data_IF_323283630448
#
_entry.id   IF_323283630448
#
_cell.length_a   1.000
_cell.length_b   1.000
_cell.length_c   1.000
_cell.angle_alpha   90.00
_cell.angle_beta   90.00
_cell.angle_gamma   90.00
#
_symmetry.space_group_name_H-M   'P 1'
#
loop_
_entity.id
_entity.type
_entity.pdbx_description
1 polymer ?
#
# COMPACT_ATOMS: atom_id res chain seq x y z
N UNK A 1 -6.73 22.95 -9.20
CA UNK A 1 -8.25 22.25 -7.95
C UNK A 1 -7.71 20.97 -7.57
N UNK A 2 -8.67 19.98 -6.87
CA UNK A 2 -8.52 19.03 -6.40
C UNK A 2 -8.24 18.03 -7.77
N UNK A 3 -9.16 18.25 -8.72
CA UNK A 3 -9.23 17.34 -10.17
C UNK A 3 -7.61 17.31 -10.42
N UNK A 4 -6.99 18.49 -11.01
CA UNK A 4 -5.93 18.39 -11.10
C UNK A 4 -4.54 17.75 -10.69
N UNK A 5 -4.72 17.48 -8.51
CA UNK A 5 -4.07 16.87 -8.25
C UNK A 5 -4.15 15.63 -8.32
N UNK A 6 -5.27 14.95 -8.59
CA UNK A 6 -5.82 14.01 -8.55
C UNK A 6 -6.19 13.00 -10.17
N UNK A 7 -6.00 13.62 -11.12
CA UNK A 7 -6.18 12.82 -12.60
C UNK A 7 -4.73 11.83 -12.81
N UNK A 8 -3.61 12.65 -13.07
CA UNK A 8 -2.30 11.83 -13.26
C UNK A 8 -1.97 10.74 -12.20
N UNK A 9 -2.85 10.68 -11.40
CA UNK A 9 -2.58 9.42 -10.40
C UNK A 9 -3.41 8.81 -10.35
N UNK A 10 -4.69 8.67 -10.87
CA UNK A 10 -6.18 7.68 -10.88
C UNK A 10 -6.38 6.91 -11.88
N UNK A 11 -6.85 6.29 -11.87
CA UNK A 11 -7.31 5.60 -13.41
C UNK A 11 -9.09 6.26 -13.85
N UNK A 12 -8.95 6.71 -14.85
CA UNK A 12 -9.93 7.82 -15.20
C UNK A 12 -11.42 7.64 -14.90
N UNK A 13 -11.80 6.57 -14.71
CA UNK A 13 -12.85 5.80 -14.65
C UNK A 13 -13.44 5.92 -12.71
N UNK A 14 -11.72 6.29 -12.04
CA UNK A 14 -12.38 6.62 -10.73
C UNK A 14 -12.41 7.50 -10.39
N UNK A 15 -11.87 8.93 -11.17
CA UNK A 15 -11.44 10.17 -10.98
C UNK A 15 -12.73 10.76 -10.13
N UNK A 16 -14.23 10.81 -11.34
CA UNK A 16 -15.27 11.54 -10.68
C UNK A 16 -15.65 11.03 -9.83
N UNK A 17 -15.65 10.07 -8.86
CA UNK A 17 -15.87 9.56 -7.57
C UNK A 17 -14.78 9.93 -6.55
N UNK A 18 -13.63 10.02 -6.62
CA UNK A 18 -12.49 10.43 -5.59
C UNK A 18 -12.92 11.55 -5.88
N UNK A 19 -13.58 12.74 -6.89
CA UNK A 19 -13.47 14.16 -6.40
C UNK A 19 -14.87 14.40 -5.67
N UNK A 20 -15.63 13.59 -5.93
CA UNK A 20 -17.09 14.11 -5.06
C UNK A 20 -16.60 12.91 -3.59
N UNK A 21 -15.81 12.70 -3.25
CA UNK A 21 -15.87 12.09 -1.99
C UNK A 21 -15.20 13.23 -1.41
N UNK A 22 -14.23 13.95 -1.87
CA UNK A 22 -13.68 15.26 -1.48
C UNK A 22 -14.56 16.65 -1.61
N UNK A 23 -15.59 16.63 -2.09
CA UNK A 23 -16.19 17.79 -1.90
C UNK A 23 -17.27 17.53 -1.06
N UNK A 24 -17.61 16.16 -0.51
CA UNK A 24 -18.37 15.75 0.02
C UNK A 24 -17.90 16.01 2.03
N UNK A 25 -16.31 15.67 2.23
CA UNK A 25 -15.92 15.79 3.21
C UNK A 25 -14.56 16.79 2.50
N UNK A 26 -14.23 18.14 2.77
CA UNK A 26 -13.27 18.76 2.07
C UNK A 26 -12.00 18.65 2.88
N UNK A 27 -11.12 18.41 2.60
CA UNK A 27 -9.44 18.31 3.53
C UNK A 27 -7.63 18.82 2.61
N UNK A 28 -7.37 19.08 3.46
CA UNK A 28 -5.96 19.72 2.51
C UNK A 28 -5.17 18.31 1.97
N UNK A 29 -5.20 18.26 0.62
CA UNK A 29 -4.62 16.87 0.01
C UNK A 29 -3.17 17.16 -0.32
N UNK A 30 -2.18 15.76 -0.29
CA UNK A 30 -0.87 16.48 -0.46
C UNK A 30 -0.27 15.38 -1.02
N UNK A 31 0.38 15.36 -2.58
CA UNK A 31 1.34 14.59 -2.67
C UNK A 31 2.75 14.21 -2.30
N UNK A 32 3.08 13.31 -1.36
CA UNK A 32 4.68 13.10 -0.85
C UNK A 32 5.32 12.42 -1.81
N UNK A 33 6.59 12.74 -1.89
CA UNK A 33 7.74 11.99 -2.10
C UNK A 33 7.41 10.42 -1.48
N UNK A 34 8.41 9.42 -2.50
CA UNK A 34 8.01 8.26 -1.55
C UNK A 34 8.90 7.92 0.04
N UNK A 35 7.81 7.67 0.25
CA UNK A 35 7.72 7.05 1.80
C UNK A 35 8.27 5.70 1.77
N UNK A 36 8.77 4.81 2.26
CA UNK A 36 9.29 3.29 2.70
C UNK A 36 8.19 2.68 4.04
N UNK A 37 7.92 3.79 4.77
CA UNK A 37 7.09 3.45 6.01
C UNK A 37 5.76 3.28 5.84
N UNK A 38 5.04 3.83 4.67
CA UNK A 38 3.75 4.30 4.53
C UNK A 38 3.35 4.97 3.09
N UNK A 39 1.94 4.31 2.84
CA UNK A 39 1.77 4.50 1.36
C UNK A 39 0.86 6.16 1.00
N UNK A 40 0.14 6.25 2.45
CA UNK A 40 -0.30 7.01 2.46
C UNK A 40 -0.42 7.68 4.19
N UNK A 41 -1.41 9.08 4.57
CA UNK A 41 -2.11 9.07 6.02
C UNK A 41 -2.70 10.04 5.95
N UNK A 42 -3.60 9.61 7.07
CA UNK A 42 -4.36 11.03 7.31
C UNK A 42 -3.91 11.01 8.71
N UNK A 43 -4.28 12.64 9.15
CA UNK A 43 -4.18 13.39 10.23
C UNK A 43 -4.59 14.63 10.40
N UNK A 44 -5.38 14.63 11.58
CA UNK A 44 -6.16 15.54 12.36
C UNK A 44 -5.63 16.41 13.55
N UNK A 45 -5.50 17.31 13.33
CA UNK A 45 -5.27 18.03 14.62
C UNK A 45 -6.52 18.95 15.31
N UNK A 46 -6.41 19.13 16.39
CA UNK A 46 -7.77 19.88 17.17
C UNK A 46 -7.85 21.35 16.74
N UNK A 47 -8.44 21.98 15.73
CA UNK A 47 -9.02 23.44 15.26
C UNK A 47 -8.25 23.75 13.76
N UNK A 48 -7.69 22.71 13.25
CA UNK A 48 -7.14 22.29 11.57
C UNK A 48 -8.29 21.42 11.14
N UNK A 49 -7.68 22.39 9.55
CA UNK A 49 -8.47 21.02 8.84
C UNK A 49 -7.71 19.85 8.57
N UNK A 50 -8.71 18.71 8.11
CA UNK A 50 -7.76 17.18 8.37
C UNK A 50 -6.88 17.39 7.01
N UNK A 51 -5.77 16.53 6.87
CA UNK A 51 -4.79 16.37 5.85
C UNK A 51 -5.31 14.96 5.68
N UNK A 52 -4.94 14.71 4.33
CA UNK A 52 -4.46 13.65 3.61
C UNK A 52 -2.90 13.89 2.76
N UNK A 53 -2.31 12.52 2.93
CA UNK A 53 -1.64 12.86 1.86
C UNK A 53 -0.85 11.30 1.41
N UNK A 54 -0.73 11.39 0.09
CA UNK A 54 -0.66 10.21 -0.31
C UNK A 54 0.81 9.97 -1.41
N UNK A 55 1.56 8.99 -1.75
CA UNK A 55 3.04 8.98 -2.61
C UNK A 55 2.31 9.19 -3.82
N UNK A 56 2.88 9.95 -3.87
CA UNK A 56 3.20 10.25 -6.31
C UNK A 56 3.71 9.00 -6.76
N UNK A 57 4.46 7.89 -5.97
CA UNK A 57 5.01 6.96 -7.18
C UNK A 57 4.37 5.66 -7.16
N UNK A 58 3.78 5.86 -6.39
CA UNK A 58 2.56 4.51 -6.54
C UNK A 58 2.01 4.43 -8.26
N UNK A 59 1.61 2.90 -8.35
CA UNK A 59 0.63 2.80 -9.61
C UNK A 59 -0.99 3.33 -9.29
N UNK A 60 -1.43 3.41 -10.16
CA UNK A 60 -2.79 4.15 -10.10
C UNK A 60 -3.60 3.64 -9.54
N UNK A 61 -3.62 2.23 -9.32
CA UNK A 61 -4.85 1.40 -8.45
C UNK A 61 -4.45 1.68 -7.35
N UNK A 62 -2.68 1.37 -6.38
CA UNK A 62 -2.27 1.48 -4.87
C UNK A 62 -2.85 2.75 -5.09
N UNK A 63 -2.70 3.79 -5.86
CA UNK A 63 -3.13 4.99 -5.31
C UNK A 63 -4.45 5.48 -5.03
N UNK A 64 -5.43 4.47 -6.08
CA UNK A 64 -6.52 4.39 -5.66
C UNK A 64 -7.12 4.07 -4.37
N UNK A 65 -6.34 2.90 -4.72
CA UNK A 65 -6.94 2.11 -2.88
C UNK A 65 -6.16 2.80 -1.35
N UNK A 66 -5.12 3.41 -1.70
CA UNK A 66 -4.73 3.97 -0.35
C UNK A 66 -5.64 5.58 -0.26
N UNK A 67 -6.03 6.61 -1.26
CA UNK A 67 -6.82 7.14 -1.06
C UNK A 67 -7.95 7.00 -0.64
N UNK A 68 -8.91 5.92 -1.16
CA UNK A 68 -10.21 5.62 -0.19
C UNK A 68 -9.69 4.79 1.16
N UNK A 69 -8.96 4.24 1.42
CA UNK A 69 -8.38 4.03 3.00
C UNK A 69 -7.59 5.48 4.08
N UNK A 70 -7.28 6.69 3.61
CA UNK A 70 -7.26 7.57 3.78
C UNK A 70 -8.50 8.77 3.83
N UNK A 71 -8.94 8.45 3.00
CA UNK A 71 -10.87 8.88 3.52
C UNK A 71 -11.78 8.60 4.04
N UNK A 72 -11.47 6.85 4.51
CA UNK A 72 -12.17 6.23 5.38
C UNK A 72 -11.37 6.66 6.60
N UNK A 73 -10.27 6.75 6.75
CA UNK A 73 -9.56 7.78 7.99
C UNK A 73 -10.26 8.62 9.01
N UNK A 74 -10.74 9.89 7.76
CA UNK A 74 -11.36 10.50 7.63
C UNK A 74 -13.02 10.83 8.05
N UNK A 75 -13.53 9.76 7.49
CA UNK A 75 -15.00 9.45 7.73
C UNK A 75 -14.84 8.86 9.39
N UNK A 76 -14.47 8.48 9.49
CA UNK A 76 -14.42 7.30 10.81
C UNK A 76 -13.87 8.80 12.05
N UNK A 77 -12.81 9.31 11.89
CA UNK A 77 -12.46 10.15 12.74
C UNK A 77 -13.63 11.50 13.02
N UNK A 78 -14.64 11.75 11.68
CA UNK A 78 -15.57 12.73 11.80
C UNK A 78 -16.67 12.52 12.65
N UNK A 79 -17.07 10.85 12.50
CA UNK A 79 -18.30 10.02 13.55
C UNK A 79 -17.64 9.82 14.62
N UNK A 80 -16.40 9.44 14.91
CA UNK A 80 -16.17 8.55 16.37
C UNK A 80 -15.06 9.49 17.03
N UNK A 81 -14.11 10.50 16.17
CA UNK A 81 -13.29 11.48 16.81
C UNK A 81 -12.08 10.66 17.23
N UNK A 82 -11.16 10.23 18.03
CA UNK A 82 -9.76 9.83 18.48
C UNK A 82 -10.52 8.84 19.04
N UNK A 83 -11.77 8.34 19.37
CA UNK A 83 -12.08 6.60 19.85
C UNK A 83 -11.77 5.96 19.53
N UNK A 84 -12.05 5.98 18.04
CA UNK A 84 -12.09 4.65 17.03
C UNK A 84 -10.73 4.34 16.72
N UNK A 85 -10.61 3.08 16.99
CA UNK A 85 -9.32 2.49 17.15
C UNK A 85 -9.05 2.20 15.77
N UNK A 86 -7.55 2.54 15.19
CA UNK A 86 -7.07 2.65 13.86
C UNK A 86 -7.48 1.76 13.24
N UNK A 87 -7.81 1.41 12.15
CA UNK A 87 -8.13 -0.27 11.24
C UNK A 87 -9.28 -0.89 12.18
N UNK A 88 -9.85 -0.46 12.93
CA UNK A 88 -10.86 -1.22 13.91
C UNK A 88 -12.45 -1.60 12.82
N UNK A 89 -13.31 -2.07 14.29
CA UNK A 89 -14.38 -2.21 12.86
C UNK A 89 -14.84 -1.22 12.22
N UNK A 90 -14.77 -0.11 12.69
CA UNK A 90 -15.64 0.97 12.17
C UNK A 90 -15.40 1.42 11.08
N UNK A 91 -13.64 1.59 11.12
CA UNK A 91 -12.86 1.71 10.18
C UNK A 91 -13.12 0.87 8.54
N UNK A 92 -12.87 -0.82 9.32
CA UNK A 92 -13.21 -1.66 8.08
C UNK A 92 -14.39 -1.73 7.51
N UNK A 93 -15.48 -1.53 8.20
CA UNK A 93 -16.79 -0.95 7.62
C UNK A 93 -16.80 -0.12 6.46
N UNK A 94 -16.73 1.43 7.20
CA UNK A 94 -16.41 2.49 6.19
C UNK A 94 -15.35 2.19 4.94
N UNK A 95 -14.14 1.59 5.13
CA UNK A 95 -13.37 1.19 4.21
C UNK A 95 -14.09 0.30 2.91
N UNK A 96 -14.64 -0.61 3.16
CA UNK A 96 -15.39 -1.41 2.23
C UNK A 96 -16.62 -0.68 1.78
N UNK A 97 -17.21 0.03 2.69
CA UNK A 97 -18.24 0.63 2.08
C UNK A 97 -18.09 1.85 0.54
N UNK A 98 -16.80 2.48 1.06
CA UNK A 98 -15.63 3.26 -0.02
C UNK A 98 -15.91 2.41 -0.94
N UNK A 99 -14.97 1.55 -0.60
CA UNK A 99 -14.63 0.57 -1.96
C UNK A 99 -15.63 0.12 -2.84
N UNK A 100 -16.99 -0.23 -2.23
CA UNK A 100 -18.12 -0.61 -3.25
C UNK A 100 -17.80 -0.18 -4.64
N UNK A 101 -18.32 1.10 -4.51
CA UNK A 101 -18.64 2.05 -5.87
C UNK A 101 -18.16 1.77 -7.02
N UNK A 102 -16.56 1.22 -6.56
CA UNK A 102 -15.69 0.95 -7.09
C UNK A 102 -15.07 -0.03 -8.02
N UNK A 103 -15.55 -1.29 -7.35
CA UNK A 103 -15.09 -2.50 -7.29
C UNK A 103 -15.88 -3.02 -8.85
N UNK A 104 -15.48 -2.56 -9.61
CA UNK A 104 -15.42 -3.09 -11.20
C UNK A 104 -14.02 -3.51 -11.96
N UNK A 105 -14.85 -3.93 -13.55
CA UNK A 105 -13.37 -4.31 -14.19
C UNK A 105 -13.25 -3.34 -15.09
N UNK A 106 -13.62 -2.34 -15.33
CA UNK A 106 -13.23 -1.18 -15.80
C UNK A 106 -12.50 -0.34 -14.92
N UNK A 107 -12.37 -0.79 -13.37
CA UNK A 107 -11.33 0.04 -12.96
C UNK A 107 -10.22 -1.20 -12.37
N UNK A 108 -10.56 -2.00 -12.05
CA UNK A 108 -9.80 -2.99 -11.28
C UNK A 108 -9.81 -4.24 -12.44
N UNK A 109 -9.02 -4.28 -13.28
CA UNK A 109 -9.04 -5.89 -13.86
C UNK A 109 -8.93 -7.02 -13.23
N UNK A 110 -9.13 -8.24 -13.45
CA UNK A 110 -8.94 -9.19 -13.56
C UNK A 110 -7.53 -10.18 -13.25
N UNK A 111 -6.83 -10.30 -12.17
CA UNK A 111 -7.51 -10.87 -11.26
C UNK A 111 -7.29 -10.13 -9.71
N UNK A 112 -7.32 -8.58 -9.92
CA UNK A 112 -7.15 -8.10 -9.21
C UNK A 112 -8.22 -7.31 -8.33
N UNK A 113 -9.43 -7.44 -9.40
CA UNK A 113 -10.61 -7.21 -8.81
C UNK A 113 -11.18 -8.52 -7.72
N UNK A 114 -10.89 -10.11 -8.19
CA UNK A 114 -11.23 -11.01 -7.30
C UNK A 114 -10.83 -10.66 -6.19
N UNK A 115 -9.46 -10.68 -5.73
CA UNK A 115 -7.87 -10.39 -5.21
C UNK A 115 -8.71 -9.47 -4.01
N UNK A 116 -9.19 -7.94 -4.57
CA UNK A 116 -9.81 -7.13 -3.64
C UNK A 116 -10.82 -7.04 -3.18
N UNK A 117 -11.73 -8.09 -3.35
CA UNK A 117 -12.55 -8.27 -2.98
C UNK A 117 -12.87 -9.38 -1.76
N UNK A 118 -11.55 -10.44 -2.27
CA UNK A 118 -11.55 -10.89 -0.72
C UNK A 118 -10.87 -10.46 0.25
N UNK A 119 -10.00 -9.10 0.22
CA UNK A 119 -9.34 -8.50 0.51
C UNK A 119 -9.87 -8.03 1.51
N UNK A 120 -11.44 -7.37 1.10
CA UNK A 120 -12.20 -6.44 1.91
C UNK A 120 -13.20 -7.04 2.48
N UNK A 121 -13.24 -8.38 2.29
CA UNK A 121 -13.91 -9.24 3.55
C UNK A 121 -13.39 -9.23 4.77
N UNK A 122 -12.00 -9.20 4.73
CA UNK A 122 -11.15 -9.59 5.84
C UNK A 122 -10.14 -8.62 6.07
N UNK A 123 -10.55 -6.86 5.48
CA UNK A 123 -10.28 -6.16 5.70
C UNK A 123 -8.80 -6.27 6.79
N UNK A 124 -7.22 -6.09 6.36
CA UNK A 124 -6.53 -5.74 7.52
C UNK A 124 -6.38 -4.49 7.40
N UNK A 125 -5.37 -4.37 8.14
CA UNK A 125 -4.55 -3.00 8.76
C UNK A 125 -4.13 -1.58 7.59
N UNK A 126 -3.54 -2.56 6.25
CA UNK A 126 -3.26 -2.47 5.37
C UNK A 126 -2.64 -3.50 4.20
N UNK A 127 -3.15 -2.46 2.82
CA UNK A 127 -3.50 -4.02 1.53
C UNK A 127 -2.00 -4.68 1.38
N UNK A 128 -1.00 -3.54 1.61
CA UNK A 128 0.00 -3.75 1.77
C UNK A 128 0.44 -5.87 2.89
N UNK A 129 -0.69 -5.75 3.78
CA UNK A 129 -0.27 -6.92 4.55
C UNK A 129 -0.93 -8.44 3.84
N UNK A 130 -1.51 -8.00 2.72
CA UNK A 130 -1.90 -8.83 1.46
C UNK A 130 -0.91 -9.21 0.79
N UNK A 131 0.42 -10.25 0.55
CA UNK A 131 1.20 -10.09 -0.53
C UNK A 131 0.60 -10.70 -1.67
N UNK A 132 -0.79 -11.55 -2.11
CA UNK A 132 -0.74 -11.77 -3.21
C UNK A 132 -1.62 -10.36 -3.75
N UNK A 133 -2.23 -10.01 -3.33
CA UNK A 133 -3.10 -8.18 -3.70
C UNK A 133 -1.86 -7.24 -4.38
N UNK A 134 -1.00 -7.41 -3.18
CA UNK A 134 0.30 -6.31 -3.53
C UNK A 134 1.15 -6.54 -4.90
N UNK A 135 1.25 -8.32 -4.84
CA UNK A 135 2.04 -8.64 -5.56
C UNK A 135 1.36 -8.37 -7.42
N UNK A 136 0.01 -8.55 -7.36
CA UNK A 136 -0.90 -8.45 -8.65
C UNK A 136 -0.89 -6.76 -9.03
N UNK A 137 -1.13 -5.78 -7.98
CA UNK A 137 -1.26 -4.23 -7.78
C UNK A 137 0.40 -3.60 -8.83
N UNK A 138 1.37 -4.43 -8.72
CA UNK A 138 2.86 -4.42 -9.12
C UNK A 138 2.91 -5.15 -10.59
N UNK A 139 2.66 -5.98 -10.93
CA UNK A 139 2.32 -6.90 -12.27
C UNK A 139 1.62 -5.97 -12.92
N UNK A 140 1.31 -5.04 -12.87
CA UNK A 140 0.53 -4.26 -14.14
C UNK A 140 0.91 -2.73 -14.75
N UNK A 141 1.97 -2.63 -13.76
CA UNK A 141 2.69 -1.24 -13.91
C UNK A 141 4.14 -2.01 -14.55
N UNK A 142 4.58 -1.23 -15.76
CA UNK A 142 5.94 -1.46 -16.60
C UNK A 142 7.27 -1.26 -15.87
N UNK A 143 7.25 -0.29 -14.74
CA UNK A 143 8.03 0.12 -13.51
C UNK A 143 8.20 -1.03 -12.22
N UNK A 144 7.33 -1.45 -12.29
CA UNK A 144 7.61 -2.40 -11.61
C UNK A 144 7.34 -4.17 -11.72
N UNK A 145 7.06 -4.52 -13.12
CA UNK A 145 7.19 -5.41 -14.02
C UNK A 145 8.00 -6.28 -13.75
N UNK A 146 9.55 -5.75 -13.14
CA UNK A 146 10.92 -5.82 -12.77
C UNK A 146 11.13 -6.11 -11.78
N UNK A 147 10.16 -5.82 -10.56
CA UNK A 147 10.46 -6.07 -9.35
C UNK A 147 10.38 -8.01 -9.21
N UNK A 148 12.15 -7.92 -8.32
CA UNK A 148 12.25 -9.13 -7.56
C UNK A 148 11.21 -9.20 -6.11
N UNK A 149 10.94 -9.73 -5.23
CA UNK A 149 10.37 -10.03 -4.05
C UNK A 149 11.09 -10.71 -3.07
N UNK A 150 11.68 -10.44 -1.94
CA UNK A 150 12.26 -10.69 -1.04
C UNK A 150 11.89 -12.63 -0.74
N UNK A 151 10.17 -13.05 -1.20
CA UNK A 151 9.78 -14.37 -0.95
C UNK A 151 10.46 -14.99 -2.03
N UNK A 152 10.99 -14.35 -3.08
CA UNK A 152 11.18 -15.04 -4.93
C UNK A 152 12.82 -15.73 -4.40
N UNK A 153 13.51 -14.79 -3.57
CA UNK A 153 14.47 -14.97 -4.08
C UNK A 153 15.52 -16.47 -3.08
N UNK A 154 16.19 -17.52 -3.54
CA UNK A 154 16.89 -18.30 -2.58
C UNK A 154 17.29 -17.91 -1.46
N UNK A 155 17.17 -18.76 -0.24
CA UNK A 155 17.46 -18.85 1.23
C UNK A 155 19.36 -18.55 0.57
N UNK A 156 20.24 -17.76 1.56
CA UNK A 156 21.38 -17.57 1.48
C UNK A 156 21.75 -16.43 0.61
N UNK A 157 21.02 -15.95 -0.54
CA UNK A 157 20.62 -14.20 -1.60
C UNK A 157 21.22 -13.81 -1.09
N UNK A 158 22.53 -12.75 -1.82
CA UNK A 158 22.68 -11.11 -1.14
C UNK A 158 21.86 -10.43 -1.85
N UNK A 159 20.86 -9.32 -1.11
CA UNK A 159 20.26 -8.32 -1.93
C UNK A 159 20.10 -6.96 -0.69
N UNK A 160 19.68 -5.90 -1.97
CA UNK A 160 19.69 -4.33 -1.46
C UNK A 160 17.94 -4.13 -0.76
N UNK A 161 18.22 -3.66 0.26
CA UNK A 161 16.55 -2.90 0.93
C UNK A 161 17.36 -1.60 0.69
N UNK A 162 16.77 -0.29 0.08
CA UNK A 162 16.95 1.05 0.49
C UNK A 162 18.10 1.35 0.90
N UNK A 163 19.28 0.82 0.19
CA UNK A 163 20.55 1.01 0.15
C UNK A 163 21.91 0.55 1.34
N UNK A 164 20.89 -0.41 1.81
CA UNK A 164 21.23 -1.65 2.88
C UNK A 164 21.52 -2.62 2.52
N UNK A 165 22.38 -3.46 2.42
CA UNK A 165 22.43 -4.97 1.94
C UNK A 165 22.60 -6.07 2.76
N UNK A 166 22.03 -7.07 2.50
CA UNK A 166 21.50 -8.50 3.56
C UNK A 166 21.45 -9.37 2.89
N UNK A 167 21.94 -10.72 3.69
CA UNK A 167 21.43 -11.67 3.42
C UNK A 167 20.32 -12.62 3.73
N UNK A 168 19.51 -13.06 2.99
CA UNK A 168 18.68 -14.04 3.01
C UNK A 168 18.89 -15.14 3.71
N UNK A 169 17.36 -15.14 5.04
CA UNK A 169 17.58 -16.38 5.75
C UNK A 169 16.87 -17.06 5.82
N UNK A 170 16.09 -17.95 6.46
CA UNK A 170 14.78 -18.52 6.42
C UNK A 170 13.69 -17.87 6.92
N UNK A 171 12.25 -18.61 6.17
CA UNK A 171 10.86 -17.24 6.39
C UNK A 171 10.63 -18.02 7.50
N UNK A 172 9.85 -17.20 8.20
CA UNK A 172 9.45 -17.21 9.59
C UNK A 172 8.09 -16.57 9.52
N UNK A 173 6.57 -17.43 9.06
CA UNK A 173 5.22 -17.10 8.72
C UNK A 173 5.37 -16.36 7.88
N UNK A 174 5.52 -14.51 7.60
CA UNK A 174 5.25 -13.99 6.88
C UNK A 174 6.26 -12.61 7.00
N UNK A 175 7.81 -13.11 7.31
CA UNK A 175 8.61 -12.29 7.86
C UNK A 175 10.10 -13.50 7.57
N UNK A 176 11.02 -12.91 6.48
CA UNK A 176 12.52 -13.62 6.15
C UNK A 176 13.28 -12.78 7.53
N UNK A 177 13.85 -13.90 7.90
CA UNK A 177 15.13 -13.42 8.62
C UNK A 177 16.26 -12.98 8.20
N UNK A 178 16.71 -11.89 7.80
CA UNK A 178 17.56 -11.73 7.16
C UNK A 178 19.04 -10.81 8.22
N UNK A 179 19.89 -11.15 7.74
CA UNK A 179 21.18 -10.41 7.97
C UNK A 179 22.09 -9.37 7.35
N UNK A 180 22.21 -7.72 8.22
CA UNK A 180 22.50 -7.39 7.95
C UNK A 180 23.99 -7.58 7.03
N UNK A 181 24.52 -6.98 5.89
CA UNK A 181 26.17 -7.02 5.94
C UNK A 181 26.88 -6.69 6.52
N UNK A 182 26.83 -5.26 6.41
CA UNK A 182 27.68 -4.41 7.21
C UNK A 182 27.11 -4.67 8.84
N UNK A 183 26.53 -4.34 9.35
CA UNK A 183 26.45 -4.62 10.91
C UNK A 183 26.73 -5.57 11.69
N UNK A 184 26.26 -6.79 10.98
CA UNK A 184 26.00 -8.48 11.19
C UNK A 184 24.53 -8.74 12.23
N UNK A 185 24.33 -7.42 12.53
CA UNK A 185 22.60 -7.44 12.39
C UNK A 185 21.69 -8.10 11.93
N UNK A 186 20.44 -9.12 12.78
CA UNK A 186 19.19 -9.95 12.66
C UNK A 186 18.02 -8.73 12.20
N UNK A 187 17.54 -9.01 11.61
CA UNK A 187 16.22 -8.14 10.84
C UNK A 187 15.04 -9.25 10.32
N UNK A 188 13.98 -8.95 10.86
CA UNK A 188 12.31 -9.43 10.30
C UNK A 188 11.93 -8.76 9.41
N UNK A 189 12.30 -9.28 8.00
CA UNK A 189 11.94 -8.00 6.71
C UNK A 189 10.75 -9.01 6.21
N UNK A 190 9.83 -7.93 6.06
CA UNK A 190 8.57 -9.19 5.62
C UNK A 190 8.80 -9.76 3.93
N UNK A 191 8.16 -10.41 3.39
CA UNK A 191 8.55 -11.37 2.70
C UNK A 191 8.14 -10.96 1.14
N UNK A 192 7.00 -10.20 1.15
CA UNK A 192 6.39 -9.51 -0.30
C UNK A 192 7.21 -7.82 -0.38
N UNK A 193 8.07 -7.59 0.22
CA UNK A 193 8.73 -6.66 -0.03
C UNK A 193 9.63 -6.61 -1.22
N UNK A 194 9.18 -5.69 -2.04
CA UNK A 194 10.69 -5.81 -3.08
C UNK A 194 11.85 -5.16 -3.10
N UNK A 195 12.52 -6.13 -3.33
CA UNK A 195 14.24 -6.23 -3.48
C UNK A 195 15.03 -5.29 -4.60
N UNK A 196 16.42 -5.05 -4.12
CA UNK A 196 16.80 -4.11 -5.44
C UNK A 196 18.25 -5.07 -5.42
N UNK A 197 19.24 -5.20 -6.69
CA UNK A 197 20.34 -5.61 -6.76
C UNK A 197 20.75 -6.72 -6.50
N UNK A 198 19.65 -8.49 -6.43
CA UNK A 198 19.66 -9.24 -5.44
C UNK A 198 21.04 -9.99 -6.59
N UNK A 199 21.77 -10.51 -5.81
CA UNK A 199 22.75 -11.45 -6.18
C UNK A 199 22.36 -13.00 -5.56
N UNK A 200 22.19 -13.89 -6.79
CA UNK A 200 22.20 -15.13 -6.70
C UNK A 200 23.05 -16.15 -5.84
N UNK A 201 23.20 -16.51 -4.98
CA UNK A 201 24.18 -17.46 -4.69
C UNK A 201 23.49 -18.58 -5.40
N UNK A 202 24.17 -19.00 -6.19
CA UNK A 202 24.70 -20.20 -7.42
C UNK A 202 25.38 -21.26 -6.22
N UNK A 203 25.48 -21.59 -5.38
CA UNK A 203 26.23 -22.38 -4.58
C UNK A 203 25.45 -23.17 -3.47
N UNK A 204 24.48 -24.26 -3.88
CA UNK A 204 24.07 -25.16 -3.06
C UNK A 204 24.30 -26.34 -3.49
N UNK A 205 25.58 -27.14 -3.73
CA UNK A 205 26.33 -28.25 -3.84
C UNK A 205 26.50 -28.70 -2.36
#
# INVERSE_FOLDING_TARGET
MINDLLQPHLPAAALDYCVRLWQQNPFQFHLSKKRISKSGDFTCKRGHQPRITVNRDLTQLEFLITYVHEVAHLHVHQAHGFKAEAHGTEWKLKFRELMTPILYDSIFPEPILSCLKEHLQNAKASTYSDAELTRLLHQGDARTAKLVYLADLPEGSTFDLNGRFFKKGKLKRTRVLCTELKSKKLFLVPADVPVGHAQLTLWGL
#
